data_IF_233491859855
#
_entry.id   IF_233491859855
#
_cell.length_a   1.000
_cell.length_b   1.000
_cell.length_c   1.000
_cell.angle_alpha   90.00
_cell.angle_beta   90.00
_cell.angle_gamma   90.00
#
_symmetry.space_group_name_H-M   'P 1'
#
loop_
_entity.id
_entity.type
_entity.pdbx_description
1 polymer ?
#
# COMPACT_ATOMS: atom_id res chain seq x y z
N UNK A 1 7.11 11.44 6.76
CA UNK A 1 8.08 10.76 6.59
C UNK A 1 8.42 11.28 5.00
N UNK A 2 10.11 11.22 5.42
CA UNK A 2 11.14 11.59 3.99
C UNK A 2 10.93 10.41 3.27
N UNK A 3 10.61 10.99 1.93
CA UNK A 3 11.48 9.59 0.60
C UNK A 3 11.91 10.40 -0.19
N UNK A 4 13.33 10.09 -0.72
CA UNK A 4 14.21 10.04 -1.52
C UNK A 4 14.42 9.42 -2.73
N UNK A 5 14.31 9.72 -3.94
CA UNK A 5 14.27 9.10 -5.16
C UNK A 5 15.81 9.23 -5.64
N UNK A 6 16.68 8.62 -5.85
CA UNK A 6 17.60 8.31 -6.38
C UNK A 6 17.53 7.75 -7.92
N UNK A 7 18.78 7.82 -8.45
CA UNK A 7 18.88 7.66 -10.37
C UNK A 7 19.27 6.31 -9.72
N UNK A 8 18.52 5.74 -11.37
CA UNK A 8 18.65 4.32 -11.76
C UNK A 8 20.16 3.65 -11.49
N UNK A 9 21.08 4.50 -12.03
CA UNK A 9 22.60 4.31 -11.76
C UNK A 9 23.16 4.30 -10.56
N UNK A 10 22.86 4.95 -9.36
CA UNK A 10 23.36 5.13 -7.91
C UNK A 10 22.69 3.93 -6.79
N UNK A 11 23.91 2.91 -7.05
CA UNK A 11 24.38 2.36 -6.22
C UNK A 11 23.93 2.76 -4.63
N UNK A 12 22.85 2.24 -3.71
CA UNK A 12 22.90 2.87 -2.80
C UNK A 12 24.38 2.99 -1.90
N UNK A 13 24.66 3.60 -1.50
CA UNK A 13 26.34 3.64 -0.51
C UNK A 13 26.46 4.83 0.21
N UNK A 14 26.88 5.14 0.78
CA UNK A 14 27.26 5.98 2.25
C UNK A 14 27.57 7.58 1.70
N UNK A 15 27.78 7.60 0.64
CA UNK A 15 28.51 8.49 -0.31
C UNK A 15 26.98 9.68 -1.00
N UNK A 16 25.95 8.61 -1.56
CA UNK A 16 25.09 8.80 -1.79
C UNK A 16 24.13 9.29 -1.10
N UNK A 17 23.44 8.82 0.32
CA UNK A 17 22.33 8.40 1.20
C UNK A 17 23.03 9.85 2.38
N UNK A 18 24.67 10.68 2.76
CA UNK A 18 24.89 11.28 3.56
C UNK A 18 24.09 12.85 2.95
N UNK A 19 24.18 12.97 1.78
CA UNK A 19 23.24 15.00 1.50
C UNK A 19 21.60 14.61 1.77
N UNK A 20 21.14 13.08 1.50
CA UNK A 20 19.79 12.89 2.23
C UNK A 20 19.81 13.04 4.04
N UNK A 21 20.80 12.23 4.57
CA UNK A 21 20.70 12.39 6.05
C UNK A 21 21.44 14.06 6.55
N UNK A 22 21.88 14.63 5.88
CA UNK A 22 21.97 15.82 6.15
C UNK A 22 21.27 17.17 6.76
N UNK A 23 20.11 16.90 6.34
CA UNK A 23 18.92 17.72 7.33
C UNK A 23 18.70 17.49 8.68
N UNK A 24 18.55 15.94 8.76
CA UNK A 24 18.46 15.21 9.90
C UNK A 24 20.04 15.79 10.89
N UNK A 25 20.74 15.45 10.29
CA UNK A 25 22.34 15.46 11.26
C UNK A 25 22.59 17.02 11.41
N UNK A 26 21.97 17.59 10.73
CA UNK A 26 21.84 19.19 10.87
C UNK A 26 21.09 19.11 12.02
N UNK A 27 19.89 19.08 12.16
CA UNK A 27 18.95 19.11 13.21
C UNK A 27 19.32 18.20 14.37
N UNK A 28 20.60 17.93 14.80
CA UNK A 28 20.87 16.98 15.76
C UNK A 28 20.33 15.75 15.64
N UNK A 29 19.69 15.14 15.02
CA UNK A 29 19.19 13.71 15.00
C UNK A 29 19.93 12.65 14.87
N UNK A 30 20.51 12.03 15.55
CA UNK A 30 21.09 10.48 15.86
C UNK A 30 20.46 9.57 14.63
N UNK A 31 21.18 9.19 13.69
CA UNK A 31 20.74 8.12 13.03
C UNK A 31 21.30 6.67 13.40
N UNK A 32 20.19 6.03 13.26
CA UNK A 32 19.77 4.54 13.58
C UNK A 32 20.16 3.91 14.83
N UNK A 33 19.98 4.98 15.40
CA UNK A 33 20.22 4.49 17.16
C UNK A 33 19.61 2.78 17.94
N UNK A 34 20.09 2.46 17.96
CA UNK A 34 20.39 0.90 18.93
C UNK A 34 19.33 0.70 19.19
N UNK A 35 18.96 1.85 20.46
CA UNK A 35 17.60 1.95 21.27
C UNK A 35 16.26 1.81 20.87
N UNK A 36 16.25 2.02 19.71
CA UNK A 36 14.99 2.59 18.50
C UNK A 36 15.12 1.15 17.70
N UNK A 37 15.95 0.19 17.16
CA UNK A 37 16.35 -0.57 16.52
C UNK A 37 14.51 -1.47 16.15
N UNK A 38 13.88 -1.90 17.29
CA UNK A 38 12.12 -2.32 16.89
C UNK A 38 11.33 -1.52 16.64
N UNK A 39 11.22 -0.36 16.30
CA UNK A 39 11.00 0.97 15.38
C UNK A 39 10.86 0.78 13.99
N UNK A 40 11.93 0.76 13.20
CA UNK A 40 12.66 0.26 12.05
C UNK A 40 11.62 -1.02 11.61
N UNK A 41 11.30 -1.95 12.41
CA UNK A 41 10.53 -2.89 11.52
C UNK A 41 9.63 -2.59 11.27
N UNK A 42 8.95 -1.12 12.12
CA UNK A 42 7.46 -0.94 11.31
C UNK A 42 7.11 0.28 10.27
N UNK A 43 8.43 0.42 10.01
CA UNK A 43 8.77 1.56 8.60
C UNK A 43 7.82 0.73 7.54
N UNK A 44 8.32 -0.22 7.23
CA UNK A 44 7.49 -1.36 5.94
C UNK A 44 5.95 -0.80 6.52
N UNK A 45 5.18 -1.32 7.38
CA UNK A 45 4.24 -1.13 7.24
C UNK A 45 3.53 0.38 7.60
N UNK A 46 4.43 0.80 7.67
CA UNK A 46 3.60 2.52 7.65
C UNK A 46 3.74 3.78 6.53
N UNK A 47 4.81 2.60 5.93
CA UNK A 47 5.11 3.24 4.29
C UNK A 47 3.98 2.90 3.45
N UNK A 48 3.85 1.61 3.44
CA UNK A 48 3.00 0.41 2.58
C UNK A 48 1.26 1.37 3.27
N UNK A 49 1.05 1.26 4.12
CA UNK A 49 -0.34 1.69 4.36
C UNK A 49 -0.23 3.19 4.29
N UNK A 50 0.42 4.22 4.08
CA UNK A 50 0.64 5.72 3.61
C UNK A 50 0.58 5.95 1.88
N UNK A 51 1.67 4.47 1.31
CA UNK A 51 1.15 4.46 0.00
C UNK A 51 -0.01 4.09 -0.67
N UNK A 52 -1.05 3.13 0.10
CA UNK A 52 -2.32 3.00 0.55
C UNK A 52 -3.41 3.45 -0.08
N UNK A 53 -3.35 4.40 1.14
CA UNK A 53 -4.03 5.78 1.17
C UNK A 53 -3.74 6.25 0.26
N UNK A 54 -2.73 7.57 -0.36
CA UNK A 54 -2.45 7.77 -1.10
C UNK A 54 -3.20 7.38 -2.81
N UNK A 55 -2.74 6.05 -3.08
CA UNK A 55 -3.51 5.19 -4.21
C UNK A 55 -5.30 5.22 -4.08
N UNK A 56 -5.78 5.08 -3.16
CA UNK A 56 -6.79 4.79 -2.73
C UNK A 56 -7.49 6.13 -3.30
N UNK A 57 -7.21 7.21 -2.19
CA UNK A 57 -7.17 8.85 -2.25
C UNK A 57 -7.56 9.09 -3.82
N UNK A 58 -6.23 9.19 -4.75
CA UNK A 58 -6.18 9.19 -5.86
C UNK A 58 -7.53 8.78 -7.14
N UNK A 59 -7.75 7.37 -6.63
CA UNK A 59 -8.61 6.61 -7.66
C UNK A 59 -10.24 7.16 -6.87
N UNK A 60 -10.24 7.64 -5.61
CA UNK A 60 -11.57 8.09 -5.15
C UNK A 60 -11.71 9.43 -5.95
N UNK A 61 -10.83 10.08 -6.70
CA UNK A 61 -10.86 11.48 -7.47
C UNK A 61 -10.67 11.90 -8.71
N UNK A 62 -10.85 10.47 -8.98
CA UNK A 62 -10.50 10.07 -10.66
C UNK A 62 -12.03 10.29 -11.64
N UNK A 63 -12.66 11.02 -12.08
CA UNK A 63 -13.56 11.50 -12.72
C UNK A 63 -13.50 9.89 -14.22
N UNK A 64 -14.77 9.59 -13.71
CA UNK A 64 -15.00 8.18 -15.00
C UNK A 64 -15.63 8.98 -16.60
N UNK A 65 -14.77 8.85 -17.41
CA UNK A 65 -14.63 8.84 -18.78
C UNK A 65 -14.40 7.48 -19.82
N UNK A 66 -15.95 7.03 -19.67
CA UNK A 66 -15.93 5.68 -20.48
C UNK A 66 -15.71 6.29 -21.91
N UNK A 67 -15.36 4.40 -22.04
CA UNK A 67 -14.12 4.06 -23.54
C UNK A 67 -12.72 4.87 -23.84
N UNK A 68 -12.56 5.72 -22.89
CA UNK A 68 -10.87 6.09 -22.98
C UNK A 68 -10.06 5.04 -22.20
N UNK A 69 -9.35 4.13 -23.01
CA UNK A 69 -8.53 3.05 -22.68
C UNK A 69 -7.24 3.47 -21.43
N UNK A 70 -6.98 4.73 -21.90
CA UNK A 70 -5.64 5.31 -21.00
C UNK A 70 -6.22 5.58 -19.44
N UNK A 71 -7.54 5.97 -19.44
CA UNK A 71 -8.07 5.98 -18.17
C UNK A 71 -8.72 4.83 -17.51
N UNK A 72 -9.03 4.04 -17.87
CA UNK A 72 -9.08 2.56 -17.78
C UNK A 72 -7.96 1.78 -17.17
N UNK A 73 -6.67 1.88 -18.05
CA UNK A 73 -5.71 1.46 -17.38
C UNK A 73 -5.22 2.33 -16.04
N UNK A 74 -5.28 3.82 -16.23
CA UNK A 74 -5.22 4.38 -15.13
C UNK A 74 -5.54 4.13 -13.87
N UNK A 75 -7.05 3.62 -13.76
CA UNK A 75 -7.61 3.32 -12.35
C UNK A 75 -7.15 2.09 -12.56
N UNK A 76 -7.06 1.12 -12.99
CA UNK A 76 -6.59 -0.07 -12.62
C UNK A 76 -5.16 -0.13 -11.88
N UNK A 77 -4.40 0.44 -12.65
CA UNK A 77 -3.01 0.80 -11.86
C UNK A 77 -3.08 1.50 -10.17
N UNK A 78 -3.94 2.38 -10.21
CA UNK A 78 -4.37 2.88 -9.08
C UNK A 78 -5.07 1.85 -8.30
N UNK A 79 -5.81 1.26 -8.46
CA UNK A 79 -6.69 0.58 -7.72
C UNK A 79 -5.89 -1.09 -7.22
N UNK A 80 -4.88 -1.16 -8.30
CA UNK A 80 -4.15 -2.65 -7.80
C UNK A 80 -2.96 -1.92 -6.91
N UNK A 81 -2.32 -0.91 -6.91
CA UNK A 81 -1.49 -0.43 -6.22
C UNK A 81 -2.10 -0.54 -4.70
N UNK A 82 -2.80 0.32 -4.64
CA UNK A 82 -3.57 0.39 -3.65
C UNK A 82 -3.79 -1.12 -2.67
N UNK A 83 -4.39 -2.32 -3.56
CA UNK A 83 -4.75 -3.11 -2.85
C UNK A 83 -3.20 -4.21 -2.59
N UNK A 84 -2.26 -3.96 -3.32
CA UNK A 84 -0.82 -4.78 -3.40
C UNK A 84 -0.64 -3.92 -1.95
N UNK A 85 -0.10 -2.26 -1.78
CA UNK A 85 0.51 -1.89 -0.76
C UNK A 85 -0.26 -2.36 0.99
N UNK A 86 -1.71 -2.18 0.55
CA UNK A 86 -2.55 -2.78 1.56
C UNK A 86 -1.98 -3.92 1.97
N UNK A 87 -2.61 -4.93 0.90
CA UNK A 87 -2.12 -6.42 1.26
C UNK A 87 -0.31 -7.28 1.66
N UNK A 88 0.56 -6.29 1.67
CA UNK A 88 1.83 -6.11 1.79
C UNK A 88 1.90 -6.23 3.41
N UNK A 89 1.05 -5.57 3.62
CA UNK A 89 0.79 -4.93 5.45
C UNK A 89 0.54 -6.44 6.62
N UNK A 90 -0.29 -7.37 5.79
CA UNK A 90 -1.15 -8.81 6.05
C UNK A 90 -0.25 -10.01 5.75
N UNK A 91 0.73 -9.68 4.61
CA UNK A 91 1.44 -11.00 3.81
C UNK A 91 2.72 -11.40 4.94
N UNK A 92 2.77 -12.07 5.20
CA UNK A 92 4.75 -12.78 5.75
C UNK A 92 5.51 -11.68 4.73
N UNK A 93 6.76 -11.18 5.47
CA UNK A 93 7.42 -10.45 4.60
C UNK A 93 8.58 -11.06 5.31
N UNK A 94 9.81 -11.26 4.52
CA UNK A 94 10.84 -11.79 5.40
C UNK A 94 11.58 -11.62 6.21
N UNK A 95 12.62 -12.39 7.08
CA UNK A 95 13.21 -11.62 8.43
C UNK A 95 12.87 -10.57 8.87
N UNK A 96 12.41 -10.34 9.96
CA UNK A 96 12.64 -9.08 10.44
C UNK A 96 11.92 -7.69 10.74
N UNK A 97 10.72 -8.02 9.63
CA UNK A 97 9.04 -7.22 9.53
C UNK A 97 8.07 -7.72 9.94
N UNK A 98 7.65 -6.53 10.46
CA UNK A 98 6.28 -6.05 11.43
C UNK A 98 5.12 -6.98 10.08
N UNK A 99 4.22 -7.54 10.01
CA UNK A 99 3.22 -8.10 10.00
C UNK A 99 1.92 -8.11 10.85
N UNK A 100 1.08 -7.20 10.11
CA UNK A 100 -0.28 -7.35 10.65
C UNK A 100 -1.22 -8.66 10.86
N UNK A 101 -1.89 -8.36 11.87
CA UNK A 101 -2.86 -9.79 12.01
C UNK A 101 -3.95 -9.44 11.94
N UNK A 102 -5.04 -9.62 10.60
CA UNK A 102 -6.35 -8.96 10.52
C UNK A 102 -7.44 -9.00 11.62
N UNK A 103 -7.10 -10.26 11.95
CA UNK A 103 -8.03 -10.84 13.36
C UNK A 103 -7.73 -9.60 14.39
N UNK A 104 -6.61 -9.38 15.12
CA UNK A 104 -6.26 -8.43 15.57
C UNK A 104 -6.78 -7.04 15.33
N UNK A 105 -6.03 -6.63 14.28
CA UNK A 105 -6.46 -5.08 13.95
C UNK A 105 -7.95 -5.01 13.91
N UNK A 106 -9.32 -6.13 13.68
CA UNK A 106 -10.16 -5.47 13.22
C UNK A 106 -11.36 -6.67 14.49
N UNK A 107 -10.58 -6.46 15.48
CA UNK A 107 -11.24 -7.29 16.51
C UNK A 107 -12.91 -6.63 17.14
N UNK A 108 -12.88 -5.42 17.03
CA UNK A 108 -14.07 -4.83 17.52
C UNK A 108 -14.69 -4.17 16.05
N UNK A 109 -14.07 -4.34 15.15
CA UNK A 109 -14.59 -3.52 13.60
C UNK A 109 -14.89 -4.52 12.43
N UNK A 110 -16.27 -5.23 12.92
CA UNK A 110 -16.54 -6.29 11.77
C UNK A 110 -16.90 -5.84 10.47
N UNK A 111 -17.30 -4.85 10.24
CA UNK A 111 -17.89 -4.41 8.66
C UNK A 111 -16.27 -3.78 8.30
N UNK A 112 -15.16 -3.43 8.63
CA UNK A 112 -13.86 -3.18 8.50
C UNK A 112 -13.20 -4.28 7.92
N UNK A 113 -13.90 -5.62 9.09
CA UNK A 113 -12.90 -7.17 8.74
C UNK A 113 -13.78 -7.42 7.40
N UNK A 114 -14.48 -7.30 7.08
CA UNK A 114 -15.32 -7.91 5.88
C UNK A 114 -14.84 -7.03 4.53
N UNK A 115 -14.47 -5.48 4.43
CA UNK A 115 -13.81 -5.08 3.52
C UNK A 115 -11.92 -5.67 3.70
N UNK A 116 -11.67 -6.08 4.85
CA UNK A 116 -10.72 -5.92 4.59
C UNK A 116 -9.93 -7.83 4.01
N UNK A 117 -11.32 -8.57 3.81
CA UNK A 117 -11.31 -10.08 3.39
C UNK A 117 -11.24 -9.37 2.00
N UNK A 118 -12.19 -8.87 1.69
CA UNK A 118 -12.56 -8.31 -0.01
C UNK A 118 -11.55 -7.89 -0.61
N UNK A 119 -10.25 -7.01 -0.11
CA UNK A 119 -8.83 -6.68 -0.11
C UNK A 119 -8.43 -7.84 -0.75
N UNK A 120 -8.28 -8.50 0.26
CA UNK A 120 -7.17 -9.35 0.48
C UNK A 120 -8.06 -11.01 -0.70
N UNK A 121 -9.41 -10.92 -0.77
CA UNK A 121 -9.61 -11.92 -2.04
C UNK A 121 -8.98 -11.04 -3.18
N UNK A 122 -9.35 -10.08 -3.68
CA UNK A 122 -9.30 -9.02 -5.08
C UNK A 122 -7.49 -9.26 -5.14
N UNK A 123 -6.47 -9.37 -4.53
CA UNK A 123 -5.73 -9.31 -4.25
C UNK A 123 -4.91 -10.87 -5.17
N UNK A 124 -5.81 -11.57 -4.02
CA UNK A 124 -5.79 -13.44 -4.91
C UNK A 124 -6.19 -13.27 -6.07
N UNK A 125 -7.14 -12.90 -6.26
CA UNK A 125 -8.06 -13.47 -7.85
C UNK A 125 -7.25 -12.61 -8.96
N UNK A 126 -7.27 -11.13 -8.66
CA UNK A 126 -7.49 -10.31 -9.73
C UNK A 126 -5.12 -9.91 -9.89
N UNK A 127 -5.31 -9.31 -8.76
CA UNK A 127 -3.49 -8.52 -8.55
C UNK A 127 -2.39 -9.55 -8.77
N UNK A 128 -2.37 -10.87 -7.95
CA UNK A 128 -1.38 -11.76 -7.92
C UNK A 128 -0.84 -13.20 -8.54
N UNK A 129 -2.22 -13.47 -9.08
CA UNK A 129 -2.65 -14.85 -10.00
C UNK A 129 -3.11 -14.71 -11.00
N UNK A 130 -3.51 -13.71 -11.71
CA UNK A 130 -4.81 -13.49 -13.01
C UNK A 130 -5.44 -14.82 -13.10
N UNK A 131 -5.83 -15.03 -11.94
CA UNK A 131 -7.08 -15.78 -11.68
C UNK A 131 -8.45 -15.41 -12.35
N UNK A 132 -9.32 -16.76 -12.19
CA UNK A 132 -10.74 -16.30 -12.63
C UNK A 132 -11.48 -14.83 -11.57
N UNK A 133 -11.35 -14.01 -12.02
CA UNK A 133 -11.71 -12.46 -11.56
C UNK A 133 -12.81 -12.06 -12.10
N UNK A 134 -13.83 -11.49 -11.93
CA UNK A 134 -15.23 -11.33 -12.26
C UNK A 134 -14.65 -9.83 -12.70
N UNK A 135 -13.70 -9.33 -12.37
CA UNK A 135 -13.54 -7.58 -12.30
C UNK A 135 -12.99 -7.38 -13.42
N UNK A 136 -12.11 -8.40 -14.47
CA UNK A 136 -11.70 -8.58 -15.42
C UNK A 136 -11.69 -9.54 -16.75
N UNK A 137 -12.85 -8.96 -17.64
CA UNK A 137 -12.64 -10.21 -18.39
C UNK A 137 -11.91 -9.64 -19.70
N UNK A 138 -11.15 -10.57 -20.38
CA UNK A 138 -10.23 -10.45 -22.13
C UNK A 138 -11.44 -11.22 -22.64
N UNK A 139 -11.44 -10.41 -23.99
CA UNK A 139 -12.58 -11.43 -25.35
C UNK A 139 -11.94 -11.10 -26.20
N UNK A 140 -12.35 -11.73 -27.18
CA UNK A 140 -11.89 -11.51 -28.69
C UNK A 140 -13.23 -11.71 -29.73
N UNK A 141 -12.76 -10.28 -30.30
CA UNK A 141 -14.25 -10.11 -31.60
C UNK A 141 -13.08 -10.79 -32.75
N UNK A 142 -14.01 -11.96 -33.48
CA UNK A 142 -13.71 -12.18 -34.71
C UNK A 142 -14.91 -11.89 -35.60
N UNK A 143 -14.09 -11.00 -37.15
CA UNK A 143 -15.05 -10.46 -38.57
C UNK A 143 -14.26 -11.86 -39.63
N UNK A 144 -15.53 -12.44 -39.72
CA UNK A 144 -14.65 -13.24 -40.97
C UNK A 144 -14.91 -12.07 -42.39
N UNK A 145 -14.15 -12.38 -43.48
CA UNK A 145 -14.28 -11.53 -45.07
C UNK A 145 -13.91 -12.68 -46.15
N UNK A 146 -14.32 -12.16 -47.06
CA UNK A 146 -14.00 -13.18 -47.99
C UNK A 146 -12.38 -13.84 -48.31
N UNK A 147 -11.69 -13.19 -47.77
CA UNK A 147 -10.45 -13.79 -48.12
C UNK A 147 -9.50 -13.89 -46.63
N UNK A 148 -9.98 -13.04 -45.33
CA UNK A 148 -9.24 -13.46 -44.39
C UNK A 148 -10.61 -13.20 -43.29
N UNK A 149 -9.85 -13.27 -41.84
CA UNK A 149 -10.57 -12.80 -40.73
C UNK A 149 -9.96 -11.64 -40.02
N UNK A 150 -10.58 -10.64 -39.61
CA UNK A 150 -10.57 -9.58 -38.19
C UNK A 150 -10.70 -10.25 -36.91
N UNK A 151 -9.61 -10.27 -36.51
CA UNK A 151 -9.77 -10.61 -34.99
C UNK A 151 -8.94 -9.12 -34.15
N UNK A 152 -10.37 -8.30 -32.91
CA UNK A 152 -10.06 -7.84 -31.92
C UNK A 152 -9.94 -8.19 -30.85
N UNK A 153 -8.66 -7.98 -30.02
CA UNK A 153 -8.98 -8.09 -28.72
C UNK A 153 -9.48 -7.07 -27.68
N UNK A 154 -10.29 -7.07 -26.96
CA UNK A 154 -10.90 -6.32 -25.96
C UNK A 154 -10.90 -6.92 -24.66
N UNK A 155 -10.88 -5.60 -23.92
CA UNK A 155 -10.93 -6.06 -22.18
C UNK A 155 -11.73 -5.06 -21.43
N UNK A 156 -12.68 -5.81 -20.39
CA UNK A 156 -13.45 -5.30 -19.87
C UNK A 156 -13.58 -5.13 -18.58
N UNK A 157 -13.02 -4.15 -17.88
CA UNK A 157 -12.95 -3.82 -16.50
C UNK A 157 -13.94 -3.06 -15.97
N UNK A 158 -14.63 -4.29 -14.48
CA UNK A 158 -14.81 -3.89 -13.38
C UNK A 158 -14.12 -3.39 -11.84
N UNK A 159 -14.25 -2.16 -11.71
CA UNK A 159 -13.37 -1.94 -10.56
C UNK A 159 -14.57 -1.58 -9.47
N UNK A 160 -14.56 -2.22 -8.47
CA UNK A 160 -15.75 -1.56 -7.69
C UNK A 160 -15.69 -0.36 -6.99
N UNK A 161 -16.08 0.41 -7.39
CA UNK A 161 -16.05 1.95 -6.79
C UNK A 161 -16.93 2.69 -5.99
N UNK A 162 -17.97 1.43 -5.82
CA UNK A 162 -18.93 1.69 -4.35
C UNK A 162 -18.51 0.81 -3.38
N UNK A 163 -17.46 0.05 -3.24
CA UNK A 163 -16.75 -0.42 -2.20
C UNK A 163 -15.60 0.47 -1.53
N UNK A 164 -15.10 1.32 -1.94
CA UNK A 164 -13.85 2.32 -1.91
C UNK A 164 -14.20 2.60 -0.45
N UNK A 165 -15.47 2.98 -0.03
CA UNK A 165 -15.72 3.66 1.49
C UNK A 165 -15.30 2.75 2.51
N UNK A 166 -15.82 1.01 1.92
CA UNK A 166 -15.58 -0.37 2.61
C UNK A 166 -14.01 0.14 2.95
N UNK A 167 -13.22 -0.10 2.08
CA UNK A 167 -11.80 -0.19 1.70
C UNK A 167 -11.17 1.07 2.60
N UNK A 168 -11.55 2.13 2.72
CA UNK A 168 -11.24 2.90 3.45
C UNK A 168 -11.41 3.12 5.24
N UNK A 169 -11.95 2.05 5.27
CA UNK A 169 -13.09 2.18 6.60
C UNK A 169 -11.33 0.33 7.16
N UNK A 170 -11.54 -0.45 6.06
CA UNK A 170 -10.26 -1.29 6.22
C UNK A 170 -8.55 -0.52 6.61
N UNK A 171 -8.39 0.49 5.45
CA UNK A 171 -7.24 1.13 5.85
C UNK A 171 -6.99 1.69 6.85
N UNK A 172 -8.25 2.75 7.46
CA UNK A 172 -8.00 3.59 8.75
C UNK A 172 -7.62 2.78 9.97
N UNK A 173 -8.90 1.19 10.15
CA UNK A 173 -8.72 0.19 11.30
C UNK A 173 -6.71 0.06 11.33
N UNK A 174 -6.44 -0.33 10.59
CA UNK A 174 -4.87 -0.79 10.09
C UNK A 174 -4.09 0.26 9.93
N UNK A 175 -4.44 1.25 10.10
CA UNK A 175 -3.24 2.61 10.39
C UNK A 175 -3.68 2.79 11.97
N UNK A 176 -4.53 3.12 12.00
CA UNK A 176 -5.04 3.34 13.72
C UNK A 176 -4.37 2.14 14.47
N UNK A 177 -4.38 0.51 14.78
CA UNK A 177 -3.59 0.13 14.65
C UNK A 177 -2.45 -0.17 15.07
N UNK A 178 -1.73 0.33 14.02
CA UNK A 178 -0.43 0.35 13.60
C UNK A 178 0.01 1.94 14.67
N UNK A 179 -0.60 2.86 14.48
CA UNK A 179 -0.28 3.98 15.55
C UNK A 179 -0.17 3.68 16.85
N UNK A 180 -1.39 3.10 17.40
CA UNK A 180 -1.67 2.38 18.77
C UNK A 180 -0.29 1.45 19.09
N UNK A 181 -0.03 0.92 18.12
CA UNK A 181 1.05 -0.37 18.60
C UNK A 181 2.49 0.52 18.87
N UNK A 182 3.17 1.68 17.43
CA UNK A 182 4.08 1.98 17.77
C UNK A 182 4.31 3.06 18.81
N UNK A 183 2.79 3.61 19.24
CA UNK A 183 3.13 4.63 20.76
C UNK A 183 3.19 3.66 21.89
N UNK A 184 2.53 2.10 22.08
CA UNK A 184 2.89 1.64 23.25
C UNK A 184 4.31 1.35 23.04
N UNK A 185 4.96 1.11 21.81
CA UNK A 185 6.41 0.46 21.95
C UNK A 185 7.36 2.13 22.40
N UNK A 186 7.03 3.59 21.99
CA UNK A 186 7.77 4.35 22.76
C UNK A 186 7.54 4.86 23.71
N UNK A 187 6.52 4.27 24.47
CA UNK A 187 5.79 4.64 25.86
C UNK A 187 6.81 3.50 26.32
N UNK A 188 7.31 2.74 26.22
CA UNK A 188 7.88 1.08 26.99
C UNK A 188 9.05 1.82 26.92
N UNK A 189 9.46 2.48 25.64
CA UNK A 189 11.15 2.71 25.26
C UNK A 189 10.85 3.85 26.41
N UNK A 190 10.52 5.16 26.82
CA UNK A 190 10.47 6.48 27.15
C UNK A 190 10.37 6.14 29.01
N UNK A 191 9.67 5.10 29.28
CA UNK A 191 9.80 4.03 30.26
C UNK A 191 11.29 3.96 31.05
N UNK A 192 11.75 3.28 29.97
CA UNK A 192 13.10 2.41 30.22
C UNK A 192 14.35 3.42 30.06
N UNK A 193 14.26 4.73 29.54
CA UNK A 193 15.34 5.82 29.66
C UNK A 193 14.64 6.98 30.59
N UNK A 194 13.63 6.97 31.18
CA UNK A 194 13.00 7.65 31.80
C UNK A 194 12.69 8.99 31.34
N UNK A 195 12.14 9.09 30.09
CA UNK A 195 12.08 10.46 29.20
C UNK A 195 10.75 9.83 28.95
N UNK A 196 9.95 11.05 28.20
CA UNK A 196 8.90 11.32 26.94
C UNK A 196 9.60 10.79 25.70
N UNK A 197 9.06 9.86 24.67
CA UNK A 197 9.45 9.71 23.87
C UNK A 197 8.67 9.87 22.38
N UNK A 198 8.38 10.64 21.67
CA UNK A 198 7.50 11.08 20.76
C UNK A 198 7.65 10.42 19.16
N UNK A 199 6.29 10.47 18.28
CA UNK A 199 7.10 9.90 16.99
C UNK A 199 7.34 11.74 16.27
N UNK A 200 8.37 12.25 16.09
CA UNK A 200 8.10 13.55 15.23
C UNK A 200 7.08 13.74 14.02
N UNK A 201 6.20 14.24 13.68
CA UNK A 201 5.69 15.04 13.14
C UNK A 201 6.81 15.22 11.70
N UNK A 202 6.48 14.85 11.13
CA UNK A 202 7.33 15.51 9.62
C UNK A 202 6.43 16.24 8.66
#
# INVERSE_FOLDING_TARGET
>A
MIVFILKPSDFMNEEILDPHYSALKNDDYCLDDARFARLKQWHGVLFQLASARYYLDELKACKSVKGNLQDAYHKLALFSAFILQYSKCFSSAGNGRVTLDGKRVFSSAGEALVAHKRILNIRNTLVAHNGDSDLVHANVGVKEQDDRFEVKHFMTLAIPFEELDAFELALEGAQGFSVLAINKHLDKVGEELGKIVLLGSG
#
